data_IF_573610310379
#
_entry.id   IF_573610310379
#
_cell.length_a   1.000
_cell.length_b   1.000
_cell.length_c   1.000
_cell.angle_alpha   90.00
_cell.angle_beta   90.00
_cell.angle_gamma   90.00
#
_symmetry.space_group_name_H-M   'P 1'
#
loop_
_entity.id
_entity.type
_entity.pdbx_description
1 polymer ?
#
# COMPACT_ATOMS: atom_id res chain seq x y z
N UNK A 1 7.53 11.36 -29.68
CA UNK A 1 8.23 11.41 -28.68
C UNK A 1 6.71 10.72 -28.08
N UNK A 2 7.54 9.39 -27.00
CA UNK A 2 6.71 8.48 -26.16
C UNK A 2 5.68 10.05 -24.93
N UNK A 3 4.76 9.87 -24.71
CA UNK A 3 4.09 11.13 -24.41
C UNK A 3 3.45 9.99 -23.11
N UNK A 4 2.74 11.10 -21.80
CA UNK A 4 2.28 9.91 -20.67
C UNK A 4 1.07 9.20 -20.69
N UNK A 5 -0.15 9.73 -21.84
CA UNK A 5 -0.79 9.25 -22.38
C UNK A 5 -0.75 7.45 -23.08
N UNK A 6 0.65 7.73 -24.11
CA UNK A 6 0.84 6.84 -24.97
C UNK A 6 1.50 5.39 -23.90
N UNK A 7 2.65 5.95 -22.96
CA UNK A 7 3.00 4.97 -21.62
C UNK A 7 1.95 4.43 -21.16
N UNK A 8 0.51 4.76 -20.01
CA UNK A 8 -0.48 4.97 -19.91
C UNK A 8 -1.16 3.66 -20.64
N UNK A 9 -1.44 3.69 -21.57
CA UNK A 9 -2.06 2.85 -22.80
C UNK A 9 -1.35 1.78 -22.83
N UNK A 10 0.25 1.93 -23.35
CA UNK A 10 1.03 0.60 -23.98
C UNK A 10 1.64 -0.38 -22.81
N UNK A 11 1.48 0.49 -21.89
CA UNK A 11 2.43 -0.42 -20.52
C UNK A 11 1.60 -0.41 -19.42
N UNK A 12 0.56 0.10 -19.27
CA UNK A 12 -0.51 -0.53 -18.17
C UNK A 12 -2.22 -0.58 -18.49
N UNK A 13 -2.31 -0.79 -19.85
CA UNK A 13 -3.46 -0.62 -20.29
C UNK A 13 -4.80 0.25 -20.20
N UNK A 14 -4.42 1.67 -19.84
CA UNK A 14 -5.55 2.28 -19.62
C UNK A 14 -5.65 3.52 -20.31
N UNK A 15 -6.80 3.89 -21.20
CA UNK A 15 -6.83 4.81 -22.07
C UNK A 15 -6.90 6.22 -21.71
N UNK A 16 -6.92 6.56 -20.20
CA UNK A 16 -7.62 8.12 -19.85
C UNK A 16 -6.72 7.43 -17.98
N UNK A 17 -6.21 9.10 -17.81
CA UNK A 17 -5.42 8.93 -16.04
C UNK A 17 -6.78 9.11 -15.40
N UNK A 18 -7.33 8.64 -14.25
CA UNK A 18 -7.94 9.11 -13.38
C UNK A 18 -8.01 10.75 -12.84
N UNK A 19 -9.02 11.17 -12.24
CA UNK A 19 -9.19 12.74 -11.57
C UNK A 19 -7.60 13.01 -10.75
N UNK A 20 -6.59 13.89 -10.48
CA UNK A 20 -5.69 13.90 -10.27
C UNK A 20 -4.80 13.67 -10.81
N UNK A 21 -4.49 12.66 -11.21
CA UNK A 21 -3.30 11.59 -11.54
C UNK A 21 -2.64 12.32 -12.73
N UNK A 22 -3.32 12.92 -13.92
CA UNK A 22 -2.51 13.51 -14.66
C UNK A 22 -1.61 15.17 -14.66
N UNK A 23 -2.39 15.70 -13.43
CA UNK A 23 -1.57 16.87 -13.25
C UNK A 23 0.12 16.57 -12.36
N UNK A 24 -0.35 15.30 -11.14
CA UNK A 24 0.55 15.03 -10.70
C UNK A 24 2.05 14.30 -11.55
N UNK A 25 1.72 13.43 -12.54
CA UNK A 25 2.33 13.31 -13.59
C UNK A 25 3.16 14.01 -14.21
N UNK A 26 2.30 15.11 -14.66
CA UNK A 26 3.06 16.75 -15.46
C UNK A 26 4.11 17.17 -14.78
N UNK A 27 3.64 17.11 -13.47
CA UNK A 27 4.81 18.05 -12.52
C UNK A 27 5.51 17.81 -12.18
N UNK A 28 5.79 16.04 -11.92
CA UNK A 28 7.19 15.51 -12.07
C UNK A 28 7.72 15.44 -13.10
N UNK A 29 7.53 15.15 -14.33
CA UNK A 29 7.72 15.58 -15.40
C UNK A 29 8.23 16.95 -15.74
N UNK A 30 7.85 18.03 -15.37
CA UNK A 30 9.07 19.51 -14.81
C UNK A 30 9.36 19.57 -13.97
N UNK A 31 9.82 18.28 -13.16
CA UNK A 31 11.30 18.61 -12.67
C UNK A 31 10.28 19.12 -10.92
N UNK A 32 9.03 19.37 -10.34
CA UNK A 32 8.50 19.63 -9.33
C UNK A 32 8.12 18.65 -8.53
N UNK A 33 8.37 18.74 -7.17
CA UNK A 33 8.30 18.03 -6.11
C UNK A 33 7.00 17.61 -5.94
N UNK A 34 6.61 16.49 -5.51
CA UNK A 34 4.61 16.43 -5.40
C UNK A 34 4.89 15.54 -4.23
N UNK A 35 3.84 16.23 -3.21
CA UNK A 35 3.73 15.67 -2.02
C UNK A 35 1.37 15.37 -2.38
N UNK A 36 1.37 14.17 -2.73
CA UNK A 36 0.30 13.78 -2.69
C UNK A 36 -0.61 12.33 -2.03
N UNK A 37 -1.65 13.20 -1.70
CA UNK A 37 -2.26 12.28 -0.86
C UNK A 37 -4.10 11.93 -1.48
N UNK A 38 -3.64 10.45 -1.69
CA UNK A 38 -4.34 9.62 -2.45
C UNK A 38 -5.17 8.27 -2.06
N UNK A 39 -6.52 8.28 -2.13
CA UNK A 39 -6.92 6.73 -1.48
C UNK A 39 -6.25 5.82 -1.59
N UNK A 40 -6.34 4.24 -0.82
CA UNK A 40 -6.00 3.31 -1.32
C UNK A 40 -7.12 2.99 -2.93
N UNK A 41 -6.73 2.47 -3.40
CA UNK A 41 -7.17 2.19 -5.02
C UNK A 41 -7.02 2.89 -6.20
N UNK A 42 -6.95 4.69 -5.76
CA UNK A 42 -6.92 5.63 -6.53
C UNK A 42 -5.66 5.79 -7.70
N UNK A 43 -5.05 4.72 -7.20
CA UNK A 43 -4.26 4.48 -8.45
C UNK A 43 -2.90 5.28 -8.35
N UNK A 44 -2.15 5.13 -7.00
CA UNK A 44 -1.00 5.72 -6.55
C UNK A 44 0.40 5.81 -7.78
N UNK A 45 0.49 4.33 -7.66
CA UNK A 45 1.48 3.92 -8.41
C UNK A 45 1.89 4.45 -9.84
N UNK A 46 0.35 4.56 -10.32
CA UNK A 46 0.42 4.92 -12.03
C UNK A 46 1.33 6.57 -11.82
N UNK A 47 1.35 7.22 -11.09
CA UNK A 47 1.16 8.71 -10.62
C UNK A 47 2.93 8.68 -10.82
N UNK A 48 3.79 7.80 -10.34
CA UNK A 48 5.08 7.99 -10.51
C UNK A 48 5.66 6.87 -11.72
N UNK A 49 4.89 5.56 -11.53
CA UNK A 49 5.74 4.99 -13.16
C UNK A 49 5.48 5.48 -14.58
N UNK A 50 4.46 6.01 -14.73
CA UNK A 50 3.95 7.00 -15.83
C UNK A 50 5.29 8.03 -15.55
N UNK A 51 5.63 8.62 -14.96
CA UNK A 51 7.24 9.84 -15.40
C UNK A 51 8.28 8.52 -15.66
N UNK A 52 8.60 7.63 -14.28
CA UNK A 52 9.40 6.96 -14.10
C UNK A 52 10.04 6.36 -15.33
N UNK A 53 8.97 6.33 -16.38
CA UNK A 53 9.57 5.37 -18.09
C UNK A 53 9.79 6.46 -19.03
N UNK A 54 9.48 7.87 -18.74
CA UNK A 54 9.74 9.14 -19.49
C UNK A 54 10.59 9.93 -18.78
N UNK A 55 11.14 9.87 -17.64
CA UNK A 55 12.35 11.09 -17.20
C UNK A 55 13.78 10.08 -17.77
N UNK A 56 14.73 10.28 -17.78
CA UNK A 56 16.19 9.99 -18.24
C UNK A 56 16.52 9.20 -16.81
N UNK A 57 17.42 8.57 -17.10
CA UNK A 57 18.06 7.90 -15.87
C UNK A 57 17.06 7.19 -15.38
N UNK A 58 16.93 6.64 -13.68
CA UNK A 58 16.92 5.50 -13.43
C UNK A 58 15.84 6.43 -11.89
N UNK A 59 14.89 5.41 -11.89
CA UNK A 59 13.62 5.89 -10.67
C UNK A 59 13.68 5.08 -9.15
N UNK A 60 13.81 5.77 -8.38
CA UNK A 60 14.36 4.84 -7.08
C UNK A 60 12.80 5.01 -6.11
N UNK A 61 12.07 3.98 -6.07
CA UNK A 61 10.70 4.03 -5.45
C UNK A 61 11.20 3.30 -3.91
N UNK A 62 11.09 4.13 -2.51
CA UNK A 62 11.06 3.54 -1.48
C UNK A 62 10.00 3.21 -0.97
N UNK A 63 9.91 1.96 -0.41
CA UNK A 63 8.48 1.62 -0.13
C UNK A 63 8.90 0.62 1.24
N UNK A 64 7.79 0.43 2.30
CA UNK A 64 8.17 -0.42 3.27
C UNK A 64 7.67 -1.60 3.54
N UNK A 65 7.28 -2.36 2.47
CA UNK A 65 6.44 -3.32 2.24
C UNK A 65 7.48 -4.43 1.13
N UNK A 66 7.74 -5.37 2.06
CA UNK A 66 8.47 -6.73 1.21
C UNK A 66 7.42 -6.70 -0.31
N UNK A 67 6.37 -7.37 0.31
CA UNK A 67 5.26 -7.77 -0.92
C UNK A 67 4.96 -7.35 -1.64
N UNK A 68 4.49 -5.96 -1.45
CA UNK A 68 4.24 -5.16 -2.55
C UNK A 68 5.37 -4.48 -3.53
N UNK A 69 6.56 -4.89 -3.06
CA UNK A 69 7.32 -4.96 -4.25
C UNK A 69 7.19 -5.27 -4.85
N UNK A 70 7.89 -6.85 -4.76
CA UNK A 70 7.41 -7.75 -5.25
C UNK A 70 6.16 -7.34 -6.03
N UNK A 71 4.88 -8.02 -5.78
CA UNK A 71 3.88 -7.41 -6.75
C UNK A 71 4.10 -6.54 -7.63
N UNK A 72 4.50 -5.39 -7.53
CA UNK A 72 4.54 -4.19 -8.31
C UNK A 72 5.70 -4.66 -9.44
N UNK A 73 6.96 -4.60 -9.00
CA UNK A 73 7.89 -5.07 -9.81
C UNK A 73 7.73 -6.50 -10.89
N UNK A 74 6.78 -7.21 -10.28
CA UNK A 74 6.39 -8.75 -11.28
C UNK A 74 5.56 -7.79 -12.24
N UNK A 75 4.46 -6.85 -11.80
CA UNK A 75 3.64 -6.30 -12.82
C UNK A 75 4.55 -5.89 -13.91
N UNK A 76 4.82 -5.15 -13.40
CA UNK A 76 6.06 -4.44 -14.58
C UNK A 76 7.12 -5.21 -15.37
N UNK A 77 7.60 -5.80 -14.87
CA UNK A 77 8.14 -6.91 -15.31
C UNK A 77 7.07 -7.74 -16.76
N UNK A 78 6.22 -8.03 -16.49
CA UNK A 78 5.10 -8.68 -16.93
C UNK A 78 4.72 -7.69 -18.21
N UNK A 79 4.95 -6.30 -17.55
CA UNK A 79 4.08 -5.10 -19.14
C UNK A 79 5.44 -4.90 -20.09
N UNK A 80 6.80 -5.75 -19.66
CA UNK A 80 8.29 -5.39 -20.48
C UNK A 80 8.97 -4.15 -19.93
N UNK A 81 8.52 -3.85 -18.96
CA UNK A 81 9.45 -2.67 -18.11
C UNK A 81 10.36 -3.47 -17.32
N UNK A 82 11.74 -2.61 -17.43
CA UNK A 82 12.81 -3.26 -16.73
C UNK A 82 13.08 -2.95 -15.17
N UNK A 83 12.47 -3.65 -14.62
CA UNK A 83 11.97 -3.30 -12.84
C UNK A 83 13.22 -4.29 -11.94
N UNK A 84 13.40 -3.50 -11.07
CA UNK A 84 13.80 -4.45 -9.89
C UNK A 84 13.63 -3.99 -8.80
N UNK A 85 13.99 -4.71 -7.23
CA UNK A 85 13.70 -4.29 -6.02
C UNK A 85 14.82 -4.70 -4.96
N UNK A 86 14.93 -4.13 -4.31
CA UNK A 86 16.16 -4.60 -3.18
C UNK A 86 15.58 -4.12 -1.65
N UNK A 87 15.07 -5.63 -1.09
CA UNK A 87 14.97 -5.96 0.30
C UNK A 87 15.63 -7.27 1.04
N UNK A 88 15.21 -7.06 2.43
CA UNK A 88 15.53 -8.79 3.43
C UNK A 88 15.40 -9.81 2.87
N UNK A 89 14.54 -9.87 1.69
CA UNK A 89 13.94 -11.64 1.08
C UNK A 89 14.83 -11.81 0.03
N UNK A 90 15.66 -11.00 -0.63
CA UNK A 90 16.87 -11.54 -1.53
C UNK A 90 18.24 -12.14 -0.84
N UNK A 91 18.58 -13.11 -1.00
CA UNK A 91 20.26 -13.17 -0.76
C UNK A 91 21.48 -12.63 -1.20
N UNK A 92 22.45 -12.64 -0.24
CA UNK A 92 23.43 -11.97 -0.67
C UNK A 92 23.79 -11.98 -2.21
N UNK A 93 23.78 -13.22 -2.58
CA UNK A 93 24.01 -13.99 -4.57
C UNK A 93 23.26 -12.44 -5.21
N UNK A 94 22.22 -12.69 -4.60
CA UNK A 94 21.04 -12.17 -5.35
C UNK A 94 20.78 -10.10 -5.04
N UNK A 95 21.51 -9.72 -4.47
CA UNK A 95 21.71 -8.08 -3.80
C UNK A 95 22.86 -7.70 -5.13
N UNK A 96 24.04 -9.00 -4.77
CA UNK A 96 25.15 -8.74 -5.99
C UNK A 96 24.54 -8.55 -7.21
N UNK A 97 24.33 -9.25 -7.65
CA UNK A 97 23.76 -9.36 -9.18
C UNK A 97 22.49 -8.17 -9.53
N UNK A 98 21.90 -7.94 -8.67
CA UNK A 98 20.94 -6.85 -8.75
C UNK A 98 21.59 -5.46 -8.99
N UNK A 99 22.61 -4.93 -8.08
CA UNK A 99 23.32 -4.08 -8.01
C UNK A 99 24.31 -3.65 -8.99
N UNK A 100 24.97 -5.12 -9.20
CA UNK A 100 25.73 -5.54 -10.69
C UNK A 100 24.80 -4.56 -11.68
N UNK A 101 23.60 -5.50 -12.56
CA UNK A 101 22.62 -5.32 -13.57
C UNK A 101 22.32 -3.60 -13.41
N UNK A 102 22.27 -3.13 -11.57
CA UNK A 102 21.83 -1.83 -11.77
C UNK A 102 22.92 -1.00 -12.28
N UNK A 103 24.23 -1.03 -11.80
CA UNK A 103 25.40 -0.26 -12.52
C UNK A 103 25.61 -0.36 -13.71
N UNK A 104 25.36 -1.52 -14.56
CA UNK A 104 24.91 -1.47 -15.88
C UNK A 104 24.07 -0.82 -16.69
N UNK A 105 22.90 -0.21 -15.97
CA UNK A 105 22.06 0.51 -16.47
C UNK A 105 20.49 -0.54 -16.95
N UNK A 106 20.39 -2.14 -16.54
CA UNK A 106 19.87 -2.54 -16.64
C UNK A 106 18.14 -2.36 -16.36
N UNK A 107 18.04 -1.58 -15.31
CA UNK A 107 16.35 -1.19 -14.62
C UNK A 107 16.31 0.30 -14.98
N UNK A 108 14.79 0.62 -15.29
CA UNK A 108 14.21 1.80 -15.55
C UNK A 108 13.57 2.43 -14.02
N UNK A 109 13.16 1.66 -13.30
CA UNK A 109 12.53 1.51 -12.18
C UNK A 109 12.96 0.54 -10.57
N UNK A 110 13.57 1.14 -10.04
CA UNK A 110 13.99 0.48 -8.54
C UNK A 110 13.44 0.33 -7.28
N UNK A 111 13.11 -0.45 -6.99
CA UNK A 111 12.18 -0.73 -5.65
C UNK A 111 13.08 -0.93 -4.41
N UNK A 112 13.05 -0.17 -3.30
CA UNK A 112 13.82 -0.56 -2.27
C UNK A 112 13.58 -0.21 -0.93
N UNK A 113 13.52 -1.14 -0.10
CA UNK A 113 13.24 -0.58 1.49
C UNK A 113 14.29 -0.08 2.04
N UNK A 114 13.67 1.19 2.77
CA UNK A 114 14.32 2.39 3.43
C UNK A 114 15.72 1.91 4.12
N UNK A 115 15.56 0.30 4.88
CA UNK A 115 16.96 0.26 5.44
C UNK A 115 17.96 0.28 4.13
N UNK A 116 17.46 -0.35 3.24
CA UNK A 116 18.55 -0.41 2.32
C UNK A 116 19.38 0.77 1.69
N UNK A 117 18.87 1.95 1.84
CA UNK A 117 19.02 3.04 1.12
C UNK A 117 21.03 3.52 1.82
N UNK A 118 21.12 3.14 2.78
CA UNK A 118 22.42 2.70 4.28
C UNK A 118 23.18 1.83 3.08
N UNK A 119 22.87 0.87 2.78
CA UNK A 119 23.54 -0.32 2.37
C UNK A 119 25.42 1.07 1.20
N UNK A 120 26.11 0.62 1.54
CA UNK A 120 27.86 1.09 0.62
C UNK A 120 27.29 0.73 -0.63
N UNK A 121 26.84 -0.37 -1.23
CA UNK A 121 26.70 -1.00 -2.23
C UNK A 121 25.49 -0.34 -2.99
N UNK A 122 24.59 0.07 -2.32
CA UNK A 122 23.71 0.71 -2.96
C UNK A 122 23.40 2.55 -2.96
N UNK A 123 24.26 3.00 -1.85
CA UNK A 123 24.89 4.31 -2.23
C UNK A 123 26.05 4.67 -3.19
N UNK A 124 26.93 3.53 -3.38
CA UNK A 124 27.86 4.15 -4.66
C UNK A 124 27.42 3.58 -5.82
N UNK A 125 26.53 2.95 -5.83
CA UNK A 125 25.12 2.30 -7.37
C UNK A 125 24.54 3.95 -7.78
N UNK A 126 23.96 4.76 -6.57
CA UNK A 126 23.31 5.95 -6.70
C UNK A 126 24.24 6.86 -6.91
N UNK A 127 25.59 7.29 -6.64
CA UNK A 127 26.40 8.08 -6.43
C UNK A 127 26.88 8.26 -8.16
N UNK A 128 27.16 6.63 -8.73
CA UNK A 128 27.45 6.66 -10.25
C UNK A 128 27.01 6.23 -11.03
N UNK A 129 25.67 6.41 -11.02
CA UNK A 129 23.71 6.57 -12.44
C UNK A 129 22.98 8.00 -11.53
N UNK A 130 22.74 8.07 -13.50
CA UNK A 130 21.58 8.69 -12.97
C UNK A 130 20.12 9.18 -12.58
N UNK A 131 20.24 9.73 -11.05
CA UNK A 131 18.88 9.40 -10.43
C UNK A 131 18.05 10.54 -10.66
N UNK A 132 16.93 9.99 -11.37
CA UNK A 132 16.40 11.42 -11.86
C UNK A 132 14.61 11.67 -11.05
N UNK A 133 14.46 10.77 -10.56
CA UNK A 133 13.28 10.56 -9.42
C UNK A 133 13.43 9.68 -8.46
N UNK A 134 13.21 9.95 -7.43
CA UNK A 134 12.94 9.25 -5.75
C UNK A 134 11.37 9.56 -5.68
N UNK A 135 11.07 8.71 -5.52
CA UNK A 135 9.34 7.94 -5.09
C UNK A 135 9.19 7.76 -3.27
N UNK A 136 8.82 8.15 -2.18
CA UNK A 136 8.45 8.10 -1.40
C UNK A 136 6.85 7.51 -1.22
N UNK A 137 6.93 6.01 -1.44
CA UNK A 137 5.62 5.18 -1.22
C UNK A 137 5.31 5.00 0.43
N UNK A 138 3.86 5.28 0.93
CA UNK A 138 3.54 5.24 2.28
C UNK A 138 4.22 5.94 2.89
N UNK A 139 4.48 7.46 2.75
CA UNK A 139 5.34 8.54 3.07
C UNK A 139 5.04 9.12 4.65
N UNK A 140 3.58 8.44 4.78
CA UNK A 140 3.05 9.28 6.39
C UNK A 140 4.03 8.42 7.32
N UNK A 141 4.64 7.24 6.86
CA UNK A 141 5.63 6.27 7.88
C UNK A 141 6.97 7.45 8.43
N UNK A 142 7.43 8.44 7.74
CA UNK A 142 8.06 9.31 7.86
C UNK A 142 7.86 9.88 9.55
N UNK A 143 6.24 10.42 9.46
CA UNK A 143 6.16 10.89 10.75
C UNK A 143 5.67 10.05 11.86
N UNK A 144 5.86 10.63 12.76
CA UNK A 144 5.95 10.28 14.44
C UNK A 144 4.27 10.03 15.23
N UNK A 145 3.65 10.77 13.95
CA UNK A 145 1.54 10.95 14.06
C UNK A 145 1.13 10.63 12.88
N UNK A 146 1.77 9.68 12.02
CA UNK A 146 1.38 8.66 10.85
C UNK A 146 1.02 7.56 11.73
N UNK A 147 0.06 6.67 11.04
CA UNK A 147 -0.65 5.54 11.49
C UNK A 147 0.78 4.33 11.33
N UNK A 148 1.87 4.26 11.00
CA UNK A 148 3.17 2.92 11.29
C UNK A 148 4.23 4.19 10.98
N UNK A 149 4.65 4.66 11.90
CA UNK A 149 5.74 5.48 11.91
C UNK A 149 6.96 4.69 11.73
N UNK A 150 7.87 4.88 10.91
CA UNK A 150 9.36 3.99 10.96
C UNK A 150 10.33 4.53 10.79
N UNK A 151 11.33 3.99 11.43
CA UNK A 151 12.79 5.03 11.95
C UNK A 151 13.47 5.19 10.99
N UNK A 152 13.56 4.05 9.95
CA UNK A 152 14.00 3.64 8.81
C UNK A 152 13.90 5.07 7.57
N UNK A 153 12.81 5.30 7.68
CA UNK A 153 12.50 6.72 6.73
C UNK A 153 13.07 7.83 6.97
N UNK A 154 13.44 7.82 7.96
CA UNK A 154 14.20 9.28 8.89
C UNK A 154 15.77 9.10 7.99
N UNK A 155 16.29 7.85 7.14
CA UNK A 155 17.34 8.05 6.61
C UNK A 155 17.22 8.83 5.10
N UNK A 156 16.32 8.84 4.34
CA UNK A 156 15.74 8.99 3.35
C UNK A 156 16.27 10.45 2.98
N UNK A 157 15.79 11.67 3.88
CA UNK A 157 16.69 12.87 3.59
C UNK A 157 18.35 12.76 3.68
N UNK A 158 19.10 11.99 4.30
CA UNK A 158 20.45 11.85 4.25
C UNK A 158 20.91 10.72 3.14
N UNK A 159 20.32 9.95 2.14
CA UNK A 159 20.12 9.20 1.02
C UNK A 159 20.26 10.42 0.19
N UNK A 160 19.53 11.49 -0.47
CA UNK A 160 18.93 12.43 -0.88
C UNK A 160 19.97 13.28 -0.96
N UNK A 161 20.95 13.88 0.00
CA UNK A 161 21.45 14.70 0.43
C UNK A 161 22.84 13.74 -0.22
N UNK A 162 23.33 12.85 -0.65
CA UNK A 162 24.36 12.11 -0.86
C UNK A 162 24.60 12.32 -2.41
N UNK A 163 23.15 12.54 -3.12
CA UNK A 163 23.26 12.08 -4.46
C UNK A 163 23.84 13.43 -5.33
N UNK A 164 24.55 12.95 -6.55
CA UNK A 164 25.18 14.15 -7.08
C UNK A 164 24.49 15.11 -7.55
N UNK A 165 23.35 14.75 -7.92
CA UNK A 165 21.98 16.21 -8.50
C UNK A 165 20.90 15.46 -7.52
N UNK A 166 20.53 16.36 -7.30
CA UNK A 166 18.72 16.15 -5.99
C UNK A 166 17.95 15.48 -7.53
N UNK A 167 17.14 15.02 -7.51
CA UNK A 167 16.18 14.21 -8.27
C UNK A 167 15.14 15.06 -7.75
N UNK A 168 13.80 14.80 -8.64
CA UNK A 168 12.63 15.05 -8.14
C UNK A 168 12.18 14.28 -7.18
N UNK A 169 11.46 14.60 -6.55
CA UNK A 169 10.67 13.94 -5.34
C UNK A 169 9.37 14.12 -5.06
N UNK A 170 8.90 12.67 -5.60
CA UNK A 170 7.38 12.48 -4.85
C UNK A 170 6.67 11.15 -3.98
N UNK A 171 6.65 12.46 -2.73
CA UNK A 171 5.92 11.75 -1.43
C UNK A 171 4.67 11.15 -1.69
N UNK A 172 3.95 10.11 -1.48
CA UNK A 172 2.51 9.81 -2.24
C UNK A 172 2.41 8.64 -0.55
N UNK A 173 1.08 8.97 -0.11
CA UNK A 173 -0.01 8.57 0.63
C UNK A 173 -1.04 8.37 0.68
N UNK A 174 -2.01 7.18 1.32
CA UNK A 174 -2.94 6.97 1.14
C UNK A 174 -3.78 8.28 2.19
N UNK A 175 -3.19 8.49 3.60
CA UNK A 175 -3.99 9.31 4.55
C UNK A 175 -3.02 10.25 4.94
N UNK A 176 -3.15 11.22 5.46
CA UNK A 176 -2.07 12.27 6.09
C UNK A 176 -2.97 13.84 6.91
N UNK A 177 -2.76 13.58 7.56
CA UNK A 177 -3.02 14.98 8.81
C UNK A 177 -2.64 16.34 8.23
N UNK A 178 -3.00 17.58 8.40
CA UNK A 178 -2.59 18.52 8.04
C UNK A 178 -0.91 18.42 8.70
N UNK A 179 -0.80 17.84 10.03
CA UNK A 179 0.41 17.71 10.72
C UNK A 179 1.68 16.56 9.91
N UNK A 180 1.00 15.51 9.22
CA UNK A 180 1.49 15.04 9.07
C UNK A 180 2.23 15.21 7.60
N UNK A 181 1.47 15.91 6.90
CA UNK A 181 1.82 16.55 5.33
C UNK A 181 2.93 17.39 5.84
N UNK A 182 3.03 18.44 7.04
CA UNK A 182 3.70 19.18 7.57
C UNK A 182 5.06 18.48 7.61
N UNK A 183 4.98 17.22 8.54
CA UNK A 183 6.27 16.29 8.63
C UNK A 183 6.71 15.88 7.09
N UNK A 184 6.11 15.27 6.40
CA UNK A 184 6.34 14.70 5.28
C UNK A 184 7.44 15.86 4.31
N UNK A 185 6.80 17.41 4.48
CA UNK A 185 7.35 18.27 3.56
C UNK A 185 8.47 18.35 4.28
N UNK A 186 8.45 18.77 5.64
CA UNK A 186 10.19 19.33 5.95
C UNK A 186 10.86 17.82 6.13
N UNK A 187 10.53 17.15 6.51
CA UNK A 187 11.74 15.73 6.80
C UNK A 187 12.27 15.22 5.35
N UNK A 188 11.51 15.95 4.19
CA UNK A 188 11.54 15.31 3.01
C UNK A 188 12.06 16.40 2.18
N UNK A 189 12.55 17.24 2.87
CA UNK A 189 13.12 18.70 2.55
C UNK A 189 11.91 18.93 1.05
N UNK A 190 11.21 18.82 0.94
CA UNK A 190 10.84 18.95 -0.71
C UNK A 190 10.58 20.68 -1.45
N UNK A 191 10.84 20.86 -2.25
CA UNK A 191 11.26 21.83 -2.59
C UNK A 191 9.72 22.57 -3.61
N UNK A 192 8.99 23.45 -2.80
CA UNK A 192 7.71 23.95 -2.75
C UNK A 192 6.78 23.14 -3.63
N UNK A 193 6.75 21.84 -3.57
CA UNK A 193 6.14 21.07 -3.81
C UNK A 193 4.61 21.28 -4.10
N UNK A 194 3.97 20.81 -5.30
CA UNK A 194 2.64 20.33 -6.00
C UNK A 194 1.86 19.84 -4.72
N UNK A 195 1.28 20.42 -3.57
CA UNK A 195 0.37 19.59 -2.88
C UNK A 195 -0.95 19.28 -3.11
N UNK A 196 -1.79 17.77 -3.49
CA UNK A 196 -3.14 17.45 -3.88
C UNK A 196 -3.36 16.79 -3.13
N UNK A 197 -4.29 16.63 -2.23
CA UNK A 197 -5.84 15.88 -1.89
C UNK A 197 -6.44 15.79 -3.02
N UNK A 198 -6.56 13.97 -3.36
CA UNK A 198 -7.71 13.55 -3.94
C UNK A 198 -8.73 13.29 -3.16
N UNK A 199 -10.22 13.40 -3.49
CA UNK A 199 -11.54 12.90 -3.03
C UNK A 199 -11.06 11.46 -2.59
N UNK A 200 -11.56 11.39 -1.32
CA UNK A 200 -11.32 9.97 -0.45
C UNK A 200 -12.84 9.62 -0.85
N UNK A 201 -13.95 10.36 -1.53
CA UNK A 201 -15.16 9.56 -2.17
C UNK A 201 -14.62 8.08 -2.69
N UNK A 202 -15.43 7.13 -2.53
CA UNK A 202 -15.55 5.68 -3.13
C UNK A 202 -17.09 5.41 -3.31
N UNK A 203 -17.68 5.97 -4.00
CA UNK A 203 -19.28 5.89 -4.51
C UNK A 203 -19.78 4.54 -4.84
N UNK A 204 -18.46 3.44 -4.92
CA UNK A 204 -18.88 2.03 -5.14
C UNK A 204 -18.89 1.26 -3.97
N UNK A 205 -18.52 2.30 -3.07
CA UNK A 205 -18.58 1.75 -1.23
C UNK A 205 -19.70 2.07 -0.67
N UNK A 206 -20.36 0.75 -0.15
CA UNK A 206 -21.02 1.09 0.72
C UNK A 206 -20.97 0.63 2.09
N UNK A 207 -20.86 2.03 2.90
CA UNK A 207 -20.55 2.07 4.40
C UNK A 207 -21.67 1.52 5.16
N UNK A 208 -21.81 0.88 6.08
CA UNK A 208 -23.07 0.59 7.06
C UNK A 208 -22.37 0.30 8.64
N UNK A 209 -23.29 0.57 9.77
CA UNK A 209 -22.63 0.33 10.82
C UNK A 209 -23.96 -0.79 11.81
N UNK A 210 -23.52 -1.79 12.41
CA UNK A 210 -24.32 -2.84 12.83
C UNK A 210 -23.49 -2.69 14.56
N UNK A 211 -24.86 -2.77 15.18
CA UNK A 211 -25.19 -2.45 16.65
C UNK A 211 -25.51 -4.04 17.13
N UNK A 212 -24.26 -5.31 17.73
CA UNK A 212 -24.03 -5.85 17.84
C UNK A 212 -23.27 -6.41 19.44
N UNK A 213 -24.06 -7.05 20.15
CA UNK A 213 -23.65 -7.43 21.50
C UNK A 213 -22.46 -8.37 21.24
N UNK A 214 -21.16 -8.54 22.22
CA UNK A 214 -20.19 -9.61 22.39
C UNK A 214 -20.74 -10.94 21.81
N UNK A 215 -21.72 -11.57 22.15
CA UNK A 215 -22.64 -12.87 22.51
C UNK A 215 -23.29 -13.16 20.50
N UNK A 216 -23.42 -11.75 20.33
CA UNK A 216 -24.65 -12.22 18.51
C UNK A 216 -23.72 -11.46 17.63
N UNK A 217 -22.30 -11.09 18.16
CA UNK A 217 -21.16 -11.23 17.04
C UNK A 217 -20.69 -12.01 15.60
N UNK A 218 -20.54 -13.66 16.47
CA UNK A 218 -20.55 -14.52 15.55
C UNK A 218 -21.79 -14.86 14.08
N UNK A 219 -23.29 -14.90 14.91
CA UNK A 219 -24.00 -14.87 13.96
C UNK A 219 -24.36 -14.03 13.15
N UNK A 220 -24.35 -12.68 13.74
CA UNK A 220 -24.15 -11.37 12.67
C UNK A 220 -23.06 -11.89 11.79
N UNK A 221 -21.65 -11.68 12.13
CA UNK A 221 -20.91 -12.20 11.00
C UNK A 221 -21.24 -13.21 9.77
N UNK A 222 -21.68 -14.04 10.39
CA UNK A 222 -22.14 -15.41 9.82
C UNK A 222 -23.06 -15.16 8.60
N UNK A 223 -23.96 -14.17 9.17
CA UNK A 223 -25.52 -14.05 8.24
C UNK A 223 -24.59 -13.15 7.15
N UNK A 224 -23.84 -12.08 7.86
CA UNK A 224 -23.36 -11.05 6.70
C UNK A 224 -22.30 -12.26 5.18
N UNK A 225 -21.53 -12.71 5.86
CA UNK A 225 -20.77 -13.94 5.05
C UNK A 225 -21.63 -14.38 4.07
N UNK A 226 -23.02 -14.77 4.83
CA UNK A 226 -23.68 -16.01 3.65
C UNK A 226 -24.20 -14.94 3.01
N UNK A 227 -24.90 -14.14 2.74
CA UNK A 227 -25.39 -12.93 2.26
C UNK A 227 -24.56 -12.56 1.06
N UNK A 228 -23.03 -12.72 0.85
CA UNK A 228 -22.28 -12.36 -0.18
C UNK A 228 -21.78 -13.54 -0.72
N UNK A 229 -22.61 -15.09 -0.60
CA UNK A 229 -22.13 -15.79 -1.78
C UNK A 229 -20.72 -16.12 -1.55
N UNK A 230 -20.06 -16.56 -2.89
CA UNK A 230 -19.07 -16.74 -3.34
C UNK A 230 -18.30 -15.58 -3.34
N UNK A 231 -18.51 -14.39 -3.28
CA UNK A 231 -17.83 -13.57 -3.32
C UNK A 231 -16.09 -13.21 -2.45
N UNK A 232 -15.20 -12.85 -2.94
CA UNK A 232 -14.10 -12.77 -2.40
C UNK A 232 -14.34 -11.33 -0.90
N UNK A 233 -13.97 -11.63 0.15
CA UNK A 233 -14.27 -10.76 1.35
C UNK A 233 -13.23 -10.91 2.71
N UNK A 234 -12.62 -10.00 3.40
CA UNK A 234 -11.86 -9.29 4.40
C UNK A 234 -12.70 -9.54 5.46
N UNK A 235 -12.56 -10.13 6.66
CA UNK A 235 -12.63 -9.53 8.20
C UNK A 235 -11.62 -9.40 9.36
N UNK A 236 -11.62 -8.20 9.81
CA UNK A 236 -10.70 -7.53 10.45
C UNK A 236 -11.37 -7.71 12.16
N UNK A 237 -10.11 -8.57 12.74
CA UNK A 237 -10.40 -8.54 14.17
C UNK A 237 -9.08 -8.20 14.84
N UNK A 238 -9.58 -7.76 16.10
CA UNK A 238 -8.63 -6.92 17.11
C UNK A 238 -7.23 -8.10 17.64
N UNK A 239 -7.93 -9.24 17.69
CA UNK A 239 -6.90 -10.07 18.37
C UNK A 239 -6.90 -11.44 17.66
N UNK A 240 -5.15 -12.11 17.34
CA UNK A 240 -4.77 -13.43 16.96
C UNK A 240 -5.85 -14.17 17.18
N UNK A 241 -6.59 -14.62 18.60
CA UNK A 241 -7.61 -16.00 19.23
C UNK A 241 -8.73 -15.34 18.18
N UNK A 242 -9.50 -13.53 18.43
CA UNK A 242 -10.39 -13.77 17.67
C UNK A 242 -10.47 -14.47 16.11
N UNK A 243 -9.32 -13.90 15.28
CA UNK A 243 -8.77 -14.81 13.68
C UNK A 243 -9.53 -16.19 14.13
N UNK A 244 -8.38 -16.67 14.81
CA UNK A 244 -8.44 -18.25 14.79
C UNK A 244 -10.05 -18.88 15.23
N UNK A 245 -10.57 -18.14 15.60
CA UNK A 245 -12.36 -18.41 16.11
C UNK A 245 -13.36 -18.10 14.95
N UNK A 246 -12.98 -16.91 14.64
CA UNK A 246 -13.58 -16.79 13.76
C UNK A 246 -13.42 -17.32 12.37
N UNK A 247 -12.45 -17.71 12.09
CA UNK A 247 -12.08 -19.09 10.77
C UNK A 247 -12.26 -20.40 10.97
N UNK A 248 -12.32 -20.83 12.06
CA UNK A 248 -13.12 -21.73 12.47
C UNK A 248 -14.46 -22.11 12.77
N UNK A 249 -15.25 -20.77 12.44
CA UNK A 249 -16.56 -20.21 12.44
C UNK A 249 -17.30 -20.54 11.21
N UNK A 250 -16.10 -20.00 10.61
CA UNK A 250 -16.53 -20.05 8.81
C UNK A 250 -16.91 -21.64 8.49
N UNK A 251 -15.63 -21.93 8.66
CA UNK A 251 -14.72 -23.80 7.98
C UNK A 251 -15.98 -24.29 8.83
N UNK A 252 -16.50 -23.88 10.07
CA UNK A 252 -17.83 -25.03 10.31
C UNK A 252 -18.81 -25.22 9.46
N UNK A 253 -19.04 -23.53 8.09
CA UNK A 253 -19.88 -23.92 7.34
C UNK A 253 -19.64 -24.25 6.03
N UNK A 254 -18.94 -24.85 5.92
CA UNK A 254 -18.36 -25.00 4.58
C UNK A 254 -17.78 -23.71 3.88
N UNK A 255 -17.55 -22.68 4.26
CA UNK A 255 -16.80 -20.78 3.93
C UNK A 255 -15.66 -21.38 4.03
N UNK A 256 -14.87 -21.24 2.65
CA UNK A 256 -13.29 -21.31 2.49
C UNK A 256 -12.79 -20.02 3.45
N UNK A 257 -12.13 -20.08 4.67
CA UNK A 257 -11.81 -18.82 5.11
C UNK A 257 -10.15 -19.44 5.47
N UNK A 258 -9.37 -18.35 5.39
CA UNK A 258 -8.02 -18.51 6.18
C UNK A 258 -8.01 -17.48 7.19
N UNK A 259 -6.40 -17.92 8.03
CA UNK A 259 -6.25 -16.83 8.97
C UNK A 259 -4.83 -16.32 8.47
N UNK A 260 -4.65 -14.84 8.90
CA UNK A 260 -3.52 -14.28 8.78
C UNK A 260 -3.29 -13.14 9.61
N UNK A 261 -2.34 -13.54 10.70
CA UNK A 261 -1.92 -12.87 11.77
C UNK A 261 -0.27 -12.91 12.14
N UNK A 262 0.34 -12.08 13.30
CA UNK A 262 1.88 -12.20 13.51
C UNK A 262 2.16 -13.63 13.95
N UNK A 263 1.54 -13.55 14.62
CA UNK A 263 1.57 -15.83 15.17
C UNK A 263 1.71 -16.56 14.07
N UNK A 264 1.57 -16.15 12.75
CA UNK A 264 1.88 -17.71 12.09
C UNK A 264 3.34 -17.53 11.57
N UNK A 265 4.11 -18.48 11.01
CA UNK A 265 4.82 -17.98 10.52
C UNK A 265 4.68 -17.70 9.33
N UNK A 266 6.32 -17.39 8.84
CA UNK A 266 6.18 -16.58 7.31
C UNK A 266 5.49 -17.71 6.25
N UNK A 267 5.98 -18.45 6.53
CA UNK A 267 5.48 -19.73 4.85
C UNK A 267 4.15 -19.65 5.31
N UNK A 268 3.31 -20.23 6.24
CA UNK A 268 1.64 -20.23 6.66
C UNK A 268 0.93 -18.68 5.87
N UNK A 269 1.69 -17.85 6.37
CA UNK A 269 1.07 -16.66 6.27
C UNK A 269 1.08 -15.96 4.47
N UNK A 270 2.39 -16.80 3.76
CA UNK A 270 2.57 -16.02 2.40
C UNK A 270 1.01 -17.01 1.96
N UNK A 271 1.37 -18.49 2.36
CA UNK A 271 0.54 -19.38 1.48
C UNK A 271 -1.05 -19.34 1.44
N UNK A 272 -1.24 -18.50 2.83
CA UNK A 272 -2.85 -18.14 2.61
C UNK A 272 -3.10 -17.05 2.36
N UNK A 273 -2.09 -15.72 1.85
CA UNK A 273 -2.01 -15.02 1.30
C UNK A 273 -2.29 -15.13 -0.20
N UNK A 274 -1.34 -16.01 -0.75
CA UNK A 274 -1.49 -16.73 -2.03
C UNK A 274 -3.19 -17.29 -2.25
N UNK A 275 -3.53 -17.89 -1.66
CA UNK A 275 -4.23 -19.03 -1.18
C UNK A 275 -5.41 -18.29 -1.65
N UNK A 276 -5.80 -16.54 -0.89
CA UNK A 276 -6.49 -15.32 -1.21
C UNK A 276 -6.73 -14.54 -2.60
N UNK A 277 -5.49 -14.28 -2.66
CA UNK A 277 -5.15 -13.89 -3.83
C UNK A 277 -5.54 -14.64 -5.28
N UNK A 278 -5.56 -15.45 -5.12
CA UNK A 278 -6.08 -16.57 -6.84
C UNK A 278 -7.29 -17.21 -6.10
N UNK A 279 -7.98 -16.79 -5.64
CA UNK A 279 -9.73 -17.23 -4.68
C UNK A 279 -9.72 -18.42 -4.66
N UNK A 280 -8.37 -19.51 -4.14
CA UNK A 280 -8.52 -20.54 -3.11
C UNK A 280 -9.15 -20.82 -2.08
N UNK A 281 -9.41 -19.61 -1.45
CA UNK A 281 -9.36 -18.75 0.03
C UNK A 281 -11.07 -17.95 -0.27
N UNK A 282 -11.79 -17.89 0.02
CA UNK A 282 -13.01 -16.60 0.26
C UNK A 282 -12.78 -15.74 0.65
N UNK A 283 -12.59 -15.75 2.26
CA UNK A 283 -12.78 -14.94 3.50
C UNK A 283 -10.96 -15.29 4.11
N UNK A 284 -10.69 -14.29 3.79
CA UNK A 284 -9.70 -13.52 5.11
C UNK A 284 -9.83 -13.23 5.76
N UNK A 285 -9.28 -13.90 7.14
CA UNK A 285 -9.93 -13.22 8.75
C UNK A 285 -8.29 -13.26 9.42
N UNK A 286 -8.61 -11.61 9.66
CA UNK A 286 -7.22 -10.87 9.62
C UNK A 286 -7.28 -9.75 11.09
N UNK A 287 -6.15 -9.81 11.36
CA UNK A 287 -5.52 -8.36 12.38
C UNK A 287 -5.09 -7.53 11.69
N UNK A 288 -5.06 -6.02 11.85
CA UNK A 288 -4.39 -5.14 11.09
C UNK A 288 -3.64 -5.64 10.19
N UNK A 289 -2.21 -6.43 10.87
CA UNK A 289 -1.15 -7.10 10.00
C UNK A 289 -1.49 -7.27 8.50
N UNK A 290 -2.83 -7.51 8.22
CA UNK A 290 -3.69 -8.02 6.86
C UNK A 290 -3.41 -6.84 6.11
N UNK A 291 -2.97 -6.08 6.01
CA UNK A 291 -3.40 -4.82 5.09
C UNK A 291 -2.14 -4.39 4.54
N UNK A 292 -1.28 -3.92 4.41
CA UNK A 292 -0.31 -3.08 3.50
C UNK A 292 0.10 -4.37 2.72
N UNK A 293 -0.14 -4.20 1.57
CA UNK A 293 0.60 -4.56 0.34
C UNK A 293 -0.37 -5.92 -0.41
N UNK A 294 -1.47 -5.83 -0.06
CA UNK A 294 -2.36 -6.59 -0.47
C UNK A 294 -3.39 -6.05 -2.03
N UNK A 295 -2.88 -6.40 -3.34
CA UNK A 295 -3.66 -5.61 -4.39
C UNK A 295 -4.59 -6.33 -4.57
N UNK A 296 -5.82 -7.11 -4.37
CA UNK A 296 -6.79 -7.72 -4.57
C UNK A 296 -8.10 -7.21 -5.06
N UNK A 297 -8.18 -6.71 -6.92
CA UNK A 297 -9.31 -6.28 -7.11
C UNK A 297 -10.24 -6.51 -6.68
N UNK A 298 -11.09 -7.64 -6.59
CA UNK A 298 -12.64 -8.25 -6.85
C UNK A 298 -13.03 -8.43 -5.16
N UNK A 299 -12.14 -7.84 -4.02
CA UNK A 299 -12.96 -7.63 -2.78
C UNK A 299 -14.23 -7.32 -2.72
N UNK A 300 -15.32 -8.18 -2.57
CA UNK A 300 -16.67 -7.35 -2.07
C UNK A 300 -17.27 -7.00 -1.31
N UNK A 301 -16.87 -8.15 0.37
CA UNK A 301 -16.86 -7.05 1.18
C UNK A 301 -15.55 -7.05 2.22
N UNK A 302 -16.01 -5.94 3.87
CA UNK A 302 -14.71 -6.01 4.29
C UNK A 302 -15.65 -5.73 5.57
N UNK A 303 -15.72 -6.71 6.53
CA UNK A 303 -16.42 -6.55 7.48
C UNK A 303 -15.14 -6.31 8.61
N UNK A 304 -15.19 -4.88 9.26
CA UNK A 304 -14.79 -4.93 10.75
C UNK A 304 -15.53 -5.51 11.70
N UNK A 305 -15.23 -6.51 12.24
CA UNK A 305 -15.50 -7.54 13.82
C UNK A 305 -15.65 -6.47 14.97
N UNK A 306 -14.23 -5.94 15.40
CA UNK A 306 -14.19 -4.95 15.73
C UNK A 306 -13.74 -3.41 15.72
N UNK A 307 -13.72 -2.76 16.83
CA UNK A 307 -13.79 -1.08 16.33
C UNK A 307 -12.43 -1.02 16.03
N UNK A 308 -11.99 -0.34 15.15
CA UNK A 308 -10.72 0.10 14.49
C UNK A 308 -10.17 0.87 15.18
N UNK A 309 -8.86 1.38 15.31
CA UNK A 309 -7.77 1.88 16.61
C UNK A 309 -8.32 3.24 16.03
N UNK A 310 -8.61 3.63 14.84
CA UNK A 310 -8.92 5.43 14.20
C UNK A 310 -9.72 4.71 12.88
N UNK A 311 -10.18 6.27 12.25
CA UNK A 311 -10.76 6.15 11.74
C UNK A 311 -9.73 6.13 10.16
N UNK A 312 -8.52 6.53 10.03
CA UNK A 312 -7.44 6.31 9.23
C UNK A 312 -7.49 4.60 8.77
N UNK A 313 -7.23 3.95 10.43
CA UNK A 313 -6.92 2.53 9.78
C UNK A 313 -8.90 2.16 9.16
N UNK A 314 -9.80 2.52 9.68
CA UNK A 314 -10.66 2.05 9.06
C UNK A 314 -10.50 2.61 7.59
N UNK A 315 -10.57 3.28 7.42
CA UNK A 315 -10.77 4.04 6.13
C UNK A 315 -10.09 3.21 5.13
N UNK A 316 -8.61 3.08 5.67
CA UNK A 316 -7.99 2.18 5.03
C UNK A 316 -7.78 0.71 4.75
N UNK A 317 -8.34 0.30 5.64
CA UNK A 317 -9.11 -1.39 5.50
C UNK A 317 -10.20 -1.84 4.73
N UNK A 318 -11.20 -0.63 5.18
CA UNK A 318 -12.58 -0.58 4.39
C UNK A 318 -12.38 -0.82 2.49
N UNK A 319 -11.02 0.36 2.56
CA UNK A 319 -10.81 0.95 0.89
C UNK A 319 -10.12 -0.41 0.50
N UNK A 320 -9.70 -1.19 0.58
CA UNK A 320 -9.29 -2.64 -0.19
C UNK A 320 -10.47 -3.43 -0.73
N UNK A 321 -12.16 -2.76 -0.32
CA UNK A 321 -13.59 -3.10 -1.10
C UNK A 321 -12.92 -2.45 -2.69
N UNK A 322 -13.65 -3.34 -3.73
CA UNK A 322 -14.11 -2.42 -4.84
C UNK A 322 -13.03 -1.79 -5.59
N UNK A 323 -11.83 -2.30 -5.44
CA UNK A 323 -10.74 -1.88 -6.07
C UNK A 323 -10.58 -1.95 -7.72
N UNK A 324 -11.17 -2.57 -8.32
CA UNK A 324 -12.24 -2.85 -9.39
C UNK A 324 -13.26 -1.74 -10.04
N UNK A 325 -13.41 -0.86 -9.19
CA UNK A 325 -14.58 -0.29 -9.16
C UNK A 325 -16.02 -0.58 -9.45
N UNK A 326 -16.08 -1.82 -8.93
CA UNK A 326 -17.63 -2.53 -8.78
C UNK A 326 -18.10 -2.82 -6.98
N UNK A 327 -19.10 -2.46 -7.22
CA UNK A 327 -20.10 -2.23 -6.05
C UNK A 327 -19.49 -3.00 -4.68
N UNK A 328 -18.85 -2.65 -3.70
CA UNK A 328 -18.86 -3.49 -2.38
C UNK A 328 -19.27 -2.97 -0.84
N UNK A 329 -19.48 -3.60 0.03
CA UNK A 329 -19.75 -3.38 1.14
C UNK A 329 -19.07 -3.39 2.19
N UNK A 330 -18.99 -2.22 3.05
CA UNK A 330 -18.41 -2.33 4.45
C UNK A 330 -18.95 -2.20 5.40
N UNK A 331 -18.86 -3.36 6.39
CA UNK A 331 -20.00 -3.06 7.84
C UNK A 331 -18.89 -3.09 8.73
N UNK A 332 -19.39 -2.55 9.49
CA UNK A 332 -18.83 -2.22 11.42
C UNK A 332 -19.38 -2.99 12.53
N UNK A 333 -18.72 -4.11 12.59
CA UNK A 333 -19.86 -4.37 13.76
C UNK A 333 -19.57 -3.81 14.86
N UNK A 334 -20.53 -2.49 15.76
CA UNK A 334 -20.08 -2.31 17.31
C UNK A 334 -20.14 -2.85 18.38
N UNK A 335 -20.08 -2.78 19.65
CA UNK A 335 -20.92 -2.81 20.77
C UNK A 335 -20.56 -1.78 21.92
N UNK A 336 -21.46 -1.33 22.74
CA UNK A 336 -21.56 -0.10 23.02
C UNK A 336 -20.69 -0.08 24.62
N UNK A 337 -20.42 -0.98 24.55
CA UNK A 337 -19.50 -1.63 25.95
C UNK A 337 -18.15 -1.43 25.60
N UNK A 338 -17.84 -0.95 24.19
CA UNK A 338 -16.57 -0.23 24.42
C UNK A 338 -16.04 1.13 23.92
N UNK A 339 -17.95 1.78 23.74
CA UNK A 339 -17.65 3.33 23.43
C UNK A 339 -17.10 3.89 25.09
N UNK A 340 -17.62 3.21 25.87
CA UNK A 340 -16.71 3.82 27.45
C UNK A 340 -15.76 3.81 27.68
N UNK A 341 -14.52 3.18 27.23
CA UNK A 341 -12.88 3.10 26.95
C UNK A 341 -12.80 4.18 26.68
N UNK A 342 -13.23 4.89 25.59
CA UNK A 342 -12.56 6.02 24.89
C UNK A 342 -13.22 7.21 25.23
N UNK A 343 -13.22 7.32 26.37
CA UNK A 343 -13.92 8.50 27.00
C UNK A 343 -12.48 9.20 27.66
N UNK A 344 -11.50 10.16 26.77
CA UNK A 344 -10.40 10.65 27.66
C UNK A 344 -11.04 10.51 29.46
N UNK A 345 -9.93 10.25 30.49
CA UNK A 345 -10.46 11.09 31.68
C UNK A 345 -9.47 12.56 31.82
N UNK A 346 -10.38 13.35 32.53
CA UNK A 346 -10.23 14.74 32.26
C UNK A 346 -8.88 14.67 33.27
#
# INVERSE_FOLDING_TARGET
MENPHSILKKVFGYDSFRPGQEEIVSRLLAGQDVLAVMPTGAGKSICYQVPALLLPGITIVVSPLVSLMKDQVGTLVQAGVAAAFLNNSLTDNQKALMLRRAREGWYKIIYVAPERLEMPGFQRFAQERQISMVTVDEAHCISQWGQDFRPSYLTIPEFLSQLPRRPVVGAFTATATARVREDIRSHLELHQPYEVTTSFDRPNLYFETRRALPSQKPKELLELVLKEGNHAGIVYCSTTRQVDETVQLLQSRSIRAAAYHAKLDADTRRQNQDDFLYDRVQVMVATNAFGMGIDKPNVRFVIHYNMPKDLESYYQEAGRAGRDGQPARCTLLYSLSLIHISEPTR
#
